data_IF_700603754865
#
_entry.id   IF_700603754865
#
_cell.length_a   1.000
_cell.length_b   1.000
_cell.length_c   1.000
_cell.angle_alpha   90.00
_cell.angle_beta   90.00
_cell.angle_gamma   90.00
#
_symmetry.space_group_name_H-M   'P 1'
#
loop_
_entity.id
_entity.type
_entity.pdbx_description
1 polymer ?
#
# COMPACT_ATOMS: atom_id res chain seq x y z
N UNK A 1 3.88 -16.90 3.88
CA UNK A 1 3.44 -16.28 2.10
C UNK A 1 4.06 -15.73 1.47
N UNK A 2 4.33 -15.82 0.25
CA UNK A 2 5.63 -14.88 -0.28
C UNK A 2 5.10 -13.61 -0.79
N UNK A 3 6.00 -12.85 -0.77
CA UNK A 3 5.78 -11.28 -0.71
C UNK A 3 4.51 -10.95 -1.88
N UNK A 4 5.11 -11.75 -3.01
CA UNK A 4 3.60 -11.74 -3.58
C UNK A 4 2.63 -11.40 -3.67
N UNK A 5 1.97 -12.78 -3.04
CA UNK A 5 0.95 -12.78 -2.72
C UNK A 5 0.22 -12.05 -1.31
N UNK A 6 1.29 -11.76 -0.08
CA UNK A 6 1.22 -10.69 0.16
C UNK A 6 0.63 -9.29 0.21
N UNK A 7 1.24 -8.59 -1.09
CA UNK A 7 0.81 -7.76 -1.69
C UNK A 7 -0.29 -7.92 -2.25
N UNK A 8 -0.75 -8.95 -3.13
CA UNK A 8 -2.27 -9.13 -3.60
C UNK A 8 -3.19 -9.13 -2.51
N UNK A 9 -3.07 -9.25 -1.28
CA UNK A 9 -3.97 -9.64 0.06
C UNK A 9 -4.34 -8.21 0.15
N UNK A 10 -3.09 -6.77 0.60
CA UNK A 10 -2.76 -5.56 0.98
C UNK A 10 -4.03 -5.28 -0.26
N UNK A 11 -3.76 -5.39 -1.47
CA UNK A 11 -4.95 -4.65 -2.19
C UNK A 11 -6.13 -5.08 -2.27
N UNK A 12 -6.49 -6.39 -1.80
CA UNK A 12 -7.83 -7.15 -1.78
C UNK A 12 -8.55 -6.07 -0.82
N UNK A 13 -7.95 -6.06 0.73
CA UNK A 13 -7.83 -5.59 1.84
C UNK A 13 -8.55 -3.84 1.28
N UNK A 14 -7.44 -3.25 0.77
CA UNK A 14 -7.74 -1.78 0.18
C UNK A 14 -9.11 -1.55 -0.42
N UNK A 15 -9.35 -2.29 -1.24
CA UNK A 15 -10.82 -2.70 -2.64
C UNK A 15 -11.51 -2.94 -2.01
N UNK A 16 -11.90 -3.29 -0.54
CA UNK A 16 -13.03 -3.38 0.11
C UNK A 16 -13.44 -2.35 0.79
N UNK A 17 -12.58 -0.98 0.77
CA UNK A 17 -13.23 0.19 1.81
C UNK A 17 -12.85 1.25 0.92
N UNK A 18 -12.15 1.11 -0.28
CA UNK A 18 -11.93 2.25 -1.56
C UNK A 18 -12.17 2.04 -2.81
N UNK A 19 -13.07 3.04 -3.38
CA UNK A 19 -13.16 2.92 -4.64
C UNK A 19 -12.14 3.13 -5.48
N UNK A 20 -12.53 2.79 -6.76
CA UNK A 20 -11.23 2.86 -7.84
C UNK A 20 -11.11 4.15 -8.13
N UNK A 21 -11.66 5.45 -7.62
CA UNK A 21 -11.21 6.29 -7.88
C UNK A 21 -9.62 6.56 -6.89
N UNK A 22 -9.42 5.47 -5.98
CA UNK A 22 -7.89 5.77 -5.03
C UNK A 22 -7.22 4.72 -5.74
N UNK A 23 -6.37 5.19 -6.28
CA UNK A 23 -4.98 4.23 -6.52
C UNK A 23 -4.11 3.84 -5.40
N UNK A 24 -3.61 2.37 -5.89
CA UNK A 24 -2.81 1.86 -4.78
C UNK A 24 -1.45 1.53 -5.64
N UNK A 25 -0.64 1.96 -4.60
CA UNK A 25 1.15 1.72 -5.23
C UNK A 25 1.97 0.78 -4.25
N UNK A 26 2.57 0.64 -5.05
CA UNK A 26 4.06 -0.34 -4.15
C UNK A 26 4.97 1.04 -4.21
N UNK A 27 6.09 0.92 -3.38
CA UNK A 27 6.65 1.73 -2.94
C UNK A 27 7.60 1.23 -2.32
N UNK A 28 9.06 2.25 -2.35
CA UNK A 28 9.67 2.17 -1.40
C UNK A 28 10.99 0.61 -1.54
N UNK A 29 11.39 0.00 -0.72
CA UNK A 29 12.32 -1.01 -1.93
C UNK A 29 11.86 -1.96 -2.26
N UNK A 30 11.16 -2.60 -2.51
CA UNK A 30 10.10 -3.73 -3.16
C UNK A 30 9.83 -3.17 -4.55
N UNK A 31 9.45 -2.09 -4.22
CA UNK A 31 9.43 -1.20 -5.67
C UNK A 31 10.72 -1.14 -6.42
N UNK A 32 11.46 -0.52 -6.17
CA UNK A 32 13.28 -0.19 -6.11
C UNK A 32 13.91 -0.99 -6.40
N UNK A 33 13.29 -2.74 -6.54
CA UNK A 33 14.45 -3.47 -6.41
C UNK A 33 15.42 -3.75 -5.36
N UNK A 34 15.11 -3.17 -4.65
CA UNK A 34 16.12 -2.51 -3.35
C UNK A 34 15.91 -3.95 -2.42
N UNK A 35 14.96 -4.72 -2.06
CA UNK A 35 14.44 -4.95 -1.24
C UNK A 35 15.54 -6.16 -0.59
N UNK A 36 15.43 -6.54 0.40
CA UNK A 36 16.52 -7.56 1.12
C UNK A 36 15.42 -8.46 2.35
N UNK A 37 15.07 -9.41 2.66
CA UNK A 37 14.47 -10.39 3.30
C UNK A 37 14.08 -9.39 4.71
N UNK A 38 14.47 -8.49 5.19
CA UNK A 38 13.57 -7.88 6.45
C UNK A 38 13.61 -6.44 5.53
N UNK A 39 12.99 -6.40 4.76
CA UNK A 39 12.23 -4.99 4.23
C UNK A 39 11.04 -4.86 4.06
N UNK A 40 10.68 -4.05 4.75
CA UNK A 40 8.78 -3.78 4.68
C UNK A 40 8.46 -3.61 3.37
N UNK A 41 7.37 -3.91 3.51
CA UNK A 41 6.06 -3.54 2.26
C UNK A 41 5.61 -2.16 2.42
N UNK A 42 5.75 -1.52 1.67
CA UNK A 42 5.13 -0.37 1.68
C UNK A 42 4.21 0.06 0.45
N UNK A 43 2.91 -0.07 1.05
CA UNK A 43 2.22 0.44 -0.29
C UNK A 43 1.26 1.57 0.23
N UNK A 44 0.98 2.70 -0.79
CA UNK A 44 0.23 3.93 -0.44
C UNK A 44 -0.66 3.65 -1.62
N UNK A 45 -2.00 4.83 -1.18
CA UNK A 45 -2.96 5.01 -1.87
C UNK A 45 -2.85 6.53 -1.78
N UNK A 46 -3.45 6.61 -3.48
CA UNK A 46 -3.87 8.38 -3.65
C UNK A 46 -5.04 8.30 -4.15
N UNK A 47 -6.21 9.10 -3.57
CA UNK A 47 -7.45 9.60 -4.38
C UNK A 47 -7.62 10.87 -4.29
N UNK A 48 -8.52 11.24 -5.00
CA UNK A 48 -9.67 12.47 -4.84
C UNK A 48 -9.40 13.40 -3.14
N UNK A 49 -9.16 12.80 -2.03
CA UNK A 49 -9.05 13.33 -0.99
C UNK A 49 -8.48 11.90 0.07
N UNK A 50 -8.01 12.39 1.36
CA UNK A 50 -7.57 11.89 1.96
C UNK A 50 -8.63 10.91 2.77
N UNK A 51 -8.19 9.48 2.85
CA UNK A 51 -9.05 8.38 3.24
C UNK A 51 -9.56 9.05 4.80
N UNK A 52 -10.92 8.66 5.07
CA UNK A 52 -11.42 8.96 6.44
C UNK A 52 -10.79 7.97 7.31
N UNK A 53 -9.97 8.61 8.84
CA UNK A 53 -9.30 8.03 9.35
C UNK A 53 -9.66 6.73 9.98
N UNK A 54 -10.76 6.87 10.20
CA UNK A 54 -11.49 5.48 11.04
C UNK A 54 -11.81 4.20 9.69
N UNK A 55 -11.49 4.94 8.36
CA UNK A 55 -11.29 3.70 7.14
C UNK A 55 -9.92 3.20 6.92
N UNK A 56 -9.41 4.74 7.32
CA UNK A 56 -7.78 4.00 7.56
C UNK A 56 -7.22 3.21 8.18
N UNK A 57 -7.83 2.83 9.63
CA UNK A 57 -7.51 2.26 10.42
C UNK A 57 -8.16 1.02 10.68
N UNK A 58 -9.42 1.07 9.98
CA UNK A 58 -9.60 -0.56 9.72
C UNK A 58 -8.77 -1.37 8.55
N UNK A 59 -8.54 -0.77 7.49
CA UNK A 59 -7.18 -1.11 6.26
C UNK A 59 -6.47 -1.43 7.38
N UNK A 60 -5.59 -0.44 8.50
CA UNK A 60 -4.51 -1.31 8.95
C UNK A 60 -4.92 -2.45 9.79
N UNK A 61 -5.66 -2.73 10.60
CA UNK A 61 -5.87 -3.51 10.76
C UNK A 61 -5.79 -4.75 9.94
N UNK A 62 -6.86 -5.00 9.50
CA UNK A 62 -6.88 -5.83 8.87
C UNK A 62 -5.59 -6.80 7.91
N UNK A 63 -4.81 -5.53 7.13
CA UNK A 63 -3.53 -5.69 7.34
C UNK A 63 -2.77 -6.54 7.87
N UNK A 64 -2.76 -6.12 9.21
CA UNK A 64 -2.17 -6.84 10.10
C UNK A 64 -2.08 -8.31 10.00
N UNK A 65 -3.46 -8.69 9.96
CA UNK A 65 -3.91 -10.15 9.90
C UNK A 65 -3.39 -10.81 8.75
N UNK A 66 -3.02 -10.03 7.52
CA UNK A 66 -1.90 -10.69 6.76
C UNK A 66 -1.32 -11.87 6.91
N UNK A 67 -0.85 -13.13 6.99
CA UNK A 67 0.02 -14.27 7.67
C UNK A 67 1.33 -14.22 6.81
N UNK A 68 2.10 -12.66 7.06
CA UNK A 68 3.59 -12.44 6.59
C UNK A 68 4.21 -12.22 7.63
N UNK A 69 5.76 -12.69 7.65
CA UNK A 69 6.46 -11.81 8.47
C UNK A 69 7.35 -11.05 8.01
N UNK A 70 7.08 -10.34 6.59
CA UNK A 70 7.33 -8.65 6.53
C UNK A 70 6.24 -8.21 7.27
N UNK A 71 6.32 -6.51 7.53
CA UNK A 71 5.73 -5.50 7.92
C UNK A 71 5.66 -5.13 6.74
N UNK A 72 4.07 -4.69 7.13
CA UNK A 72 3.40 -4.21 5.86
C UNK A 72 2.63 -2.52 6.18
N UNK A 73 3.11 -1.46 5.90
CA UNK A 73 2.91 -0.15 6.00
C UNK A 73 2.13 0.49 4.83
N UNK A 74 0.69 1.02 5.13
CA UNK A 74 -0.30 1.00 4.24
C UNK A 74 -0.59 3.04 4.79
N UNK A 75 -0.17 3.29 3.50
CA UNK A 75 0.58 5.13 3.77
C UNK A 75 -0.63 6.16 2.85
N UNK A 76 -1.47 6.86 3.36
CA UNK A 76 -2.53 8.14 2.80
C UNK A 76 -1.67 9.00 2.11
N UNK A 77 -1.23 9.00 0.79
CA UNK A 77 -0.30 9.79 0.53
C UNK A 77 -1.19 11.32 0.58
N UNK A 78 -2.46 11.65 0.61
CA UNK A 78 -2.65 12.53 1.00
C UNK A 78 -2.54 13.18 2.24
N UNK A 79 -1.97 12.24 3.18
CA UNK A 79 -1.42 12.67 4.33
C UNK A 79 -0.50 12.72 4.60
N UNK A 80 0.55 12.77 3.50
CA UNK A 80 2.08 13.16 3.74
C UNK A 80 2.18 14.56 3.23
N UNK A 81 3.50 14.76 3.73
CA UNK A 81 4.56 16.35 3.01
C UNK A 81 4.00 16.08 1.02
N UNK A 82 4.58 17.26 0.32
CA UNK A 82 4.44 16.44 -0.93
C UNK A 82 5.80 16.57 -1.06
N UNK A 83 7.32 16.31 -0.51
CA UNK A 83 8.15 16.03 -0.69
C UNK A 83 8.23 14.05 -0.94
N UNK A 84 7.42 14.10 0.42
CA UNK A 84 7.76 12.86 0.78
C UNK A 84 6.75 11.93 -0.56
N UNK A 85 5.40 12.40 -0.97
CA UNK A 85 4.57 12.02 -2.30
C UNK A 85 5.19 11.88 -3.25
N UNK A 86 6.42 12.60 -3.65
CA UNK A 86 6.80 13.33 -4.71
C UNK A 86 8.34 11.84 -4.88
N UNK A 87 8.46 11.57 -3.67
CA UNK A 87 9.61 10.93 -3.73
C UNK A 87 9.40 9.37 -3.63
N UNK A 88 7.91 9.34 -3.02
CA UNK A 88 7.50 7.69 -2.70
C UNK A 88 7.08 7.22 -4.22
N UNK A 89 6.30 8.18 -5.21
CA UNK A 89 5.39 7.85 -6.51
C UNK A 89 6.59 7.99 -7.62
N UNK A 90 7.66 8.58 -7.64
CA UNK A 90 8.66 8.35 -8.31
C UNK A 90 9.27 6.94 -8.76
N UNK A 91 9.57 6.43 -8.25
CA UNK A 91 10.15 4.32 -8.00
C UNK A 91 8.69 4.15 -7.45
N UNK A 92 7.35 4.24 -7.24
CA UNK A 92 6.71 3.51 -7.17
C UNK A 92 5.60 2.53 -8.73
N UNK A 93 5.57 1.32 -7.90
CA UNK A 93 4.44 0.37 -9.35
C UNK A 93 3.36 0.55 -8.91
N UNK A 94 2.32 0.69 -9.64
CA UNK A 94 0.81 0.91 -9.55
C UNK A 94 0.56 -0.24 -9.32
N UNK A 95 -0.55 -0.55 -7.99
CA UNK A 95 -0.95 -2.27 -8.32
C UNK A 95 -2.45 -2.16 -8.80
N UNK A 96 -2.61 -3.15 -9.33
CA UNK A 96 -4.13 -3.68 -9.81
C UNK A 96 -5.12 -4.07 -9.07
N UNK A 97 -6.29 -3.77 -8.29
CA UNK A 97 -6.86 -5.03 -7.83
C UNK A 97 -7.31 -5.98 -8.62
N UNK A 98 -7.50 -7.30 -8.55
CA UNK A 98 -7.86 -8.28 -9.49
C UNK A 98 -7.57 -8.28 -10.41
N UNK A 99 -6.43 -7.95 -10.65
CA UNK A 99 -5.69 -8.04 -12.24
C UNK A 99 -5.81 -8.80 -12.38
N UNK A 100 -6.63 -9.38 -12.96
CA UNK A 100 -6.90 -10.31 -13.83
C UNK A 100 -5.90 -10.68 -14.39
#
# INVERSE_FOLDING_TARGET
>A
MKVKDAISEVVKVIRRYLSEEYKVFLFGSYASGEAVDTSDIDVGVLGPKEVPSGVLRRIKEEVEIIPTLRKIDVVDFNRVDEEFKDNALRKSKELTAGAK
#
